data_IF_401334661177
#
_entry.id   IF_401334661177
#
_cell.length_a   1.000
_cell.length_b   1.000
_cell.length_c   1.000
_cell.angle_alpha   90.00
_cell.angle_beta   90.00
_cell.angle_gamma   90.00
#
_symmetry.space_group_name_H-M   'P 1'
#
loop_
_entity.id
_entity.type
_entity.pdbx_description
1 polymer ?
#
# COMPACT_ATOMS: atom_id res chain seq x y z
N UNK A 1 -0.42 -8.68 10.50
CA UNK A 1 -0.03 -9.33 9.28
C UNK A 1 0.11 -7.36 8.38
N UNK A 2 1.48 -7.75 7.81
CA UNK A 2 1.31 -6.28 6.38
C UNK A 2 1.36 -7.00 5.12
N UNK A 3 1.19 -6.73 4.78
CA UNK A 3 0.39 -6.66 3.19
C UNK A 3 1.33 -5.59 2.30
N UNK A 4 2.25 -5.68 1.83
CA UNK A 4 2.68 -5.04 0.35
C UNK A 4 2.50 -5.57 -0.79
N UNK A 5 3.15 -5.04 -1.87
CA UNK A 5 3.10 -5.34 -3.41
C UNK A 5 4.53 -5.03 -3.84
N UNK A 6 5.28 -5.65 -4.86
CA UNK A 6 6.67 -5.38 -5.11
C UNK A 6 5.99 -4.28 -6.34
N UNK A 7 5.11 -4.01 -6.92
CA UNK A 7 4.94 -2.97 -7.79
C UNK A 7 4.83 -1.81 -7.81
N UNK A 8 6.44 -1.45 -7.57
CA UNK A 8 7.22 -0.30 -6.81
C UNK A 8 7.64 -0.34 -6.21
N UNK A 9 8.88 0.75 -5.73
CA UNK A 9 9.52 0.37 -4.32
C UNK A 9 8.35 1.31 -3.45
N UNK A 10 7.48 2.01 -3.75
CA UNK A 10 6.84 2.97 -2.71
C UNK A 10 6.05 2.18 -1.41
N UNK A 11 5.46 1.57 -1.91
CA UNK A 11 4.21 0.51 -1.54
C UNK A 11 5.07 -0.53 -0.31
N UNK A 12 6.33 -0.72 -0.85
CA UNK A 12 7.31 -1.87 0.24
C UNK A 12 7.83 -1.10 0.61
N UNK A 13 8.14 0.16 0.53
CA UNK A 13 8.72 1.08 1.73
C UNK A 13 8.24 1.37 3.05
N UNK A 14 7.01 2.37 2.58
CA UNK A 14 5.55 2.37 3.44
C UNK A 14 5.50 1.20 4.62
N UNK A 15 4.97 -0.17 4.05
CA UNK A 15 5.44 -1.42 4.84
C UNK A 15 6.60 -1.91 5.88
N UNK A 16 7.54 -1.36 4.87
CA UNK A 16 9.00 -1.72 5.82
C UNK A 16 8.89 -0.48 7.15
N UNK A 17 8.75 0.58 7.08
CA UNK A 17 8.71 1.80 7.30
C UNK A 17 7.69 1.19 8.73
N UNK A 18 6.58 1.07 8.23
CA UNK A 18 5.05 0.88 9.75
C UNK A 18 6.45 -0.69 10.45
N UNK A 19 6.49 -1.11 9.79
CA UNK A 19 7.16 -2.47 10.33
C UNK A 19 8.37 -2.19 11.63
N UNK A 20 9.36 -1.37 11.28
CA UNK A 20 10.09 -0.61 11.88
C UNK A 20 9.79 0.17 13.06
N UNK A 21 8.63 0.73 12.84
CA UNK A 21 8.21 2.11 13.86
C UNK A 21 7.46 0.80 14.89
N UNK A 22 6.29 -0.23 14.60
CA UNK A 22 6.15 -1.28 15.42
C UNK A 22 6.85 -2.17 16.41
N UNK A 23 8.45 -2.07 15.82
CA UNK A 23 9.43 -2.93 16.72
C UNK A 23 10.10 -1.96 17.48
N UNK A 24 9.82 -0.90 17.85
CA UNK A 24 9.90 0.09 18.17
C UNK A 24 9.06 0.33 19.82
N UNK A 25 8.16 0.05 19.66
CA UNK A 25 6.81 0.27 20.69
C UNK A 25 7.14 -0.75 21.86
N UNK A 26 7.01 0.01 23.37
CA UNK A 26 7.12 -0.69 24.52
C UNK A 26 6.50 -2.40 24.61
N UNK A 27 5.73 -2.21 24.20
CA UNK A 27 4.98 -3.81 23.67
C UNK A 27 4.68 -3.85 22.52
N UNK A 28 5.81 -4.85 21.36
CA UNK A 28 5.86 -4.94 20.29
C UNK A 28 4.96 -5.79 19.91
N UNK A 29 4.08 -5.83 19.20
CA UNK A 29 2.99 -6.84 18.46
C UNK A 29 4.08 -7.56 17.43
N UNK A 30 3.62 -9.03 17.16
CA UNK A 30 4.64 -10.13 16.20
C UNK A 30 3.78 -9.60 15.22
N UNK A 31 5.03 -8.89 14.13
CA UNK A 31 4.69 -8.94 12.63
C UNK A 31 5.13 -9.86 11.95
N UNK A 32 4.00 -9.64 10.91
CA UNK A 32 4.83 -10.54 9.72
C UNK A 32 4.45 -9.89 8.81
N UNK A 33 5.51 -9.62 7.81
CA UNK A 33 5.37 -8.66 6.24
C UNK A 33 5.42 -9.52 5.47
N UNK A 34 4.65 -9.61 4.34
CA UNK A 34 4.31 -10.36 2.96
C UNK A 34 4.29 -9.43 2.12
N UNK A 35 4.82 -9.83 0.86
CA UNK A 35 4.51 -9.20 -0.62
C UNK A 35 3.64 -9.93 -1.07
N UNK A 36 2.15 -9.68 -1.20
CA UNK A 36 0.81 -10.43 -1.67
C UNK A 36 1.18 -10.88 -3.31
N UNK A 37 2.08 -9.79 -4.54
CA UNK A 37 2.52 -10.33 -5.52
C UNK A 37 3.08 -11.99 -5.26
N UNK A 38 3.81 -12.24 -3.88
CA UNK A 38 4.48 -13.69 -4.00
C UNK A 38 2.81 -14.84 -4.24
N UNK A 39 2.14 -14.15 -3.67
CA UNK A 39 1.33 -14.93 -3.38
C UNK A 39 0.03 -15.16 -4.56
N UNK A 40 0.07 -14.80 -5.47
CA UNK A 40 -0.44 -14.55 -7.15
C UNK A 40 0.48 -15.73 -8.11
N UNK A 41 -0.86 -16.28 -8.99
CA UNK A 41 -0.16 -16.75 -10.05
C UNK A 41 1.14 -16.44 -10.77
N UNK A 42 1.85 -16.76 -11.65
CA UNK A 42 3.06 -16.30 -12.12
C UNK A 42 2.40 -15.46 -13.39
N UNK A 43 1.52 -16.00 -14.14
CA UNK A 43 1.03 -15.35 -15.13
C UNK A 43 0.48 -13.78 -14.73
N UNK A 44 -0.54 -13.52 -13.39
CA UNK A 44 -0.81 -12.41 -13.02
C UNK A 44 0.24 -11.72 -12.43
N UNK A 45 1.40 -12.24 -11.49
CA UNK A 45 2.58 -11.34 -11.68
C UNK A 45 3.02 -10.62 -12.92
N UNK A 46 3.02 -11.25 -13.50
CA UNK A 46 4.20 -10.97 -14.99
C UNK A 46 3.37 -9.78 -15.22
N UNK A 47 2.19 -10.06 -15.56
CA UNK A 47 0.96 -9.03 -15.84
C UNK A 47 0.78 -7.63 -15.25
N UNK A 48 0.78 -8.31 -13.95
CA UNK A 48 0.59 -6.89 -13.22
C UNK A 48 1.51 -5.87 -12.95
N UNK A 49 3.03 -6.53 -12.66
CA UNK A 49 4.11 -5.71 -12.35
C UNK A 49 5.02 -5.77 -13.03
N UNK A 50 5.17 -6.07 -14.46
CA UNK A 50 5.87 -6.01 -15.85
C UNK A 50 5.12 -5.61 -17.01
N UNK A 51 4.26 -6.17 -17.44
CA UNK A 51 3.63 -5.08 -18.40
C UNK A 51 3.22 -3.67 -17.62
N UNK A 52 2.36 -3.51 -16.43
CA UNK A 52 2.45 -2.09 -15.38
C UNK A 52 3.50 -1.55 -15.95
N UNK A 53 5.05 -1.31 -15.44
CA UNK A 53 6.16 -0.83 -15.55
C UNK A 53 6.37 -0.80 -17.18
N UNK A 54 6.42 -1.69 -17.93
CA UNK A 54 6.61 -1.34 -19.16
C UNK A 54 5.66 -0.16 -20.08
N UNK A 55 3.93 -0.43 -19.85
CA UNK A 55 3.14 0.32 -20.44
C UNK A 55 3.52 1.95 -19.60
N UNK A 56 4.11 1.81 -18.47
CA UNK A 56 4.09 3.22 -17.45
C UNK A 56 5.11 4.04 -18.46
N UNK A 57 6.30 2.87 -19.01
CA UNK A 57 7.52 3.73 -19.31
C UNK A 57 7.51 4.17 -21.35
N UNK A 58 6.68 3.52 -21.49
CA UNK A 58 6.55 3.07 -22.80
C UNK A 58 5.03 3.72 -23.88
N UNK A 59 3.93 4.14 -22.84
CA UNK A 59 2.79 4.40 -23.54
C UNK A 59 2.04 5.13 -22.77
N UNK A 60 2.03 6.15 -21.77
CA UNK A 60 1.71 6.86 -20.66
C UNK A 60 -0.06 7.63 -21.13
N UNK A 61 0.18 7.77 -22.18
CA UNK A 61 -1.32 8.24 -22.82
C UNK A 61 -2.39 7.26 -22.46
N UNK A 62 -1.70 5.89 -23.54
CA UNK A 62 -2.88 4.74 -22.95
C UNK A 62 -2.95 4.41 -21.71
N UNK A 63 -1.86 4.28 -20.81
CA UNK A 63 -1.95 3.90 -19.30
C UNK A 63 -3.18 4.97 -18.62
N UNK A 64 -2.74 6.64 -19.25
CA UNK A 64 -3.72 7.39 -18.42
C UNK A 64 -5.22 7.47 -19.02
N UNK A 65 -5.44 6.78 -20.41
CA UNK A 65 -6.91 6.55 -20.32
C UNK A 65 -7.68 5.32 -19.73
N UNK A 66 -6.67 4.27 -19.81
CA UNK A 66 -6.99 2.84 -19.03
C UNK A 66 -7.53 3.23 -17.38
N UNK A 67 -6.36 3.83 -16.94
CA UNK A 67 -7.03 4.86 -15.21
C UNK A 67 -7.66 5.36 -15.55
N UNK A 68 -8.43 6.27 -16.41
CA UNK A 68 -9.61 7.04 -16.42
C UNK A 68 -10.90 6.27 -16.51
N UNK A 69 -10.60 5.17 -17.22
CA UNK A 69 -11.83 4.33 -17.50
C UNK A 69 -11.76 3.16 -16.42
N UNK A 70 -11.03 3.07 -15.65
CA UNK A 70 -11.03 2.07 -14.84
C UNK A 70 -11.22 2.61 -12.76
N UNK A 71 -10.97 4.44 -12.84
CA UNK A 71 -11.42 4.97 -12.02
C UNK A 71 -13.12 5.24 -11.96
N UNK A 72 -13.77 4.79 -12.10
CA UNK A 72 -15.14 4.75 -11.89
C UNK A 72 -15.50 3.74 -10.24
N UNK A 73 -15.81 4.65 -9.19
CA UNK A 73 -16.08 3.99 -8.07
C UNK A 73 -16.95 3.24 -8.20
N UNK A 74 -16.67 1.77 -7.66
CA UNK A 74 -17.34 0.75 -7.56
C UNK A 74 -18.23 0.17 -8.94
N UNK A 75 -17.66 0.22 -10.19
CA UNK A 75 -17.60 0.02 -11.75
C UNK A 75 -16.80 -1.57 -11.42
N UNK A 76 -16.88 -1.98 -12.26
CA UNK A 76 -16.47 -3.57 -12.28
C UNK A 76 -16.28 -4.74 -10.98
N UNK A 77 -16.26 -3.88 -9.91
CA UNK A 77 -16.11 -4.24 -9.04
C UNK A 77 -16.19 -5.63 -8.61
N UNK A 78 -16.94 -6.55 -9.35
CA UNK A 78 -17.63 -8.10 -8.93
C UNK A 78 -17.23 -8.41 -9.84
N UNK A 79 -16.69 -8.15 -10.98
CA UNK A 79 -15.71 -8.61 -12.02
C UNK A 79 -14.25 -8.56 -11.99
N UNK A 80 -13.54 -7.85 -11.29
CA UNK A 80 -12.67 -7.72 -10.49
C UNK A 80 -12.54 -8.62 -9.39
N UNK A 81 -13.22 -8.42 -8.28
CA UNK A 81 -12.92 -9.21 -7.38
C UNK A 81 -12.88 -11.17 -7.80
N UNK A 82 -13.59 -11.29 -8.72
CA UNK A 82 -13.24 -12.90 -9.71
C UNK A 82 -12.47 -13.22 -9.90
N UNK A 83 -11.69 -11.84 -10.47
CA UNK A 83 -10.45 -12.62 -11.09
C UNK A 83 -9.37 -12.56 -10.17
N UNK A 84 -8.99 -11.69 -9.36
CA UNK A 84 -8.62 -11.57 -8.05
C UNK A 84 -8.32 -12.81 -7.43
N UNK A 85 -9.57 -13.07 -7.09
CA UNK A 85 -9.88 -13.94 -6.30
C UNK A 85 -9.36 -15.34 -7.16
N UNK A 86 -9.28 -15.85 -8.14
CA UNK A 86 -9.02 -16.88 -8.57
C UNK A 86 -7.46 -16.98 -8.69
N UNK A 87 -6.62 -15.76 -8.66
CA UNK A 87 -5.45 -15.51 -8.78
C UNK A 87 -4.43 -15.19 -7.34
N UNK A 88 -5.39 -15.46 -6.14
CA UNK A 88 -5.08 -14.80 -4.68
C UNK A 88 -5.49 -16.44 -3.72
N UNK A 89 -5.46 -17.56 -4.27
CA UNK A 89 -6.01 -18.77 -3.80
C UNK A 89 -4.83 -18.75 -2.33
N UNK A 90 -3.23 -18.64 -2.65
CA UNK A 90 -2.76 -18.74 -1.85
C UNK A 90 -2.24 -17.45 -0.89
N UNK A 91 -2.78 -16.45 -1.06
CA UNK A 91 -3.13 -15.45 0.30
C UNK A 91 -4.16 -15.45 0.66
N UNK A 92 -4.93 -16.13 0.38
CA UNK A 92 -6.64 -16.65 1.35
C UNK A 92 -5.93 -17.63 1.98
N UNK A 93 -5.45 -18.59 1.75
CA UNK A 93 -4.46 -19.56 2.62
C UNK A 93 -3.72 -19.03 3.72
N UNK A 94 -2.85 -18.11 3.07
CA UNK A 94 -1.52 -17.64 4.25
C UNK A 94 -2.95 -16.88 5.37
N UNK A 95 -4.23 -16.14 4.96
CA UNK A 95 -4.83 -15.70 5.93
C UNK A 95 -5.51 -16.69 6.84
N UNK A 96 -5.89 -17.95 6.44
CA UNK A 96 -6.30 -18.50 7.42
C UNK A 96 -5.21 -19.46 8.36
N UNK A 97 -3.93 -19.73 7.57
CA UNK A 97 -3.01 -20.32 8.18
C UNK A 97 -2.96 -19.28 9.52
N UNK A 98 -1.89 -18.04 9.33
CA UNK A 98 -1.96 -16.95 10.28
C UNK A 98 -2.98 -16.62 11.14
N UNK A 99 -4.29 -16.51 10.96
CA UNK A 99 -4.90 -15.76 11.45
C UNK A 99 -4.80 -14.82 12.40
N UNK A 100 -4.68 -13.42 11.35
CA UNK A 100 -4.09 -12.32 12.16
C UNK A 100 -5.15 -11.16 12.35
N UNK A 101 -4.78 -10.76 13.90
CA UNK A 101 -5.90 -10.57 14.66
C UNK A 101 -6.09 -8.86 13.97
N UNK A 102 -5.01 -8.65 12.96
CA UNK A 102 -5.31 -7.15 12.24
C UNK A 102 -4.19 -7.30 11.12
N UNK A 103 -4.65 -6.59 10.33
CA UNK A 103 -3.92 -6.63 8.29
C UNK A 103 -4.18 -5.41 8.17
N UNK A 104 -2.45 -4.85 7.65
CA UNK A 104 -2.02 -3.95 7.56
C UNK A 104 -1.47 -3.75 5.95
N UNK A 105 -2.75 -3.35 4.75
CA UNK A 105 -2.39 -3.23 3.28
C UNK A 105 -2.19 -1.69 3.09
N UNK A 106 -0.32 -1.76 1.96
CA UNK A 106 0.33 -0.67 1.63
C UNK A 106 -0.01 -0.78 0.75
N UNK A 107 -0.87 -1.79 -0.03
CA UNK A 107 -1.36 -1.73 -1.64
C UNK A 107 -3.00 -2.17 -1.50
N UNK A 108 -3.90 -1.78 -2.73
CA UNK A 108 -4.86 -1.82 -2.80
C UNK A 108 -5.28 -3.54 -3.46
N UNK A 109 -4.38 -4.11 -3.74
CA UNK A 109 -4.76 -5.65 -4.46
C UNK A 109 -5.21 -6.22 -2.73
N UNK A 110 -4.06 -6.30 -1.72
CA UNK A 110 -4.54 -7.21 -0.78
C UNK A 110 -5.46 -6.82 0.25
N UNK A 111 -5.62 -5.15 -0.07
CA UNK A 111 -6.71 -4.83 0.67
C UNK A 111 -8.51 -5.37 0.56
N UNK A 112 -8.59 -5.00 -1.15
CA UNK A 112 -9.71 -5.58 -1.20
C UNK A 112 -10.05 -7.10 -1.37
N UNK A 113 -9.18 -7.96 -1.37
CA UNK A 113 -9.55 -8.91 -1.16
C UNK A 113 -9.98 -9.48 0.35
N UNK A 114 -9.26 -8.81 1.11
CA UNK A 114 -9.24 -8.72 2.84
C UNK A 114 -10.76 -8.21 3.47
N UNK A 115 -10.71 -7.24 2.43
CA UNK A 115 -12.51 -6.21 2.92
C UNK A 115 -13.15 -7.26 2.39
N UNK A 116 -13.00 -8.06 1.13
CA UNK A 116 -14.44 -9.18 0.62
C UNK A 116 -14.28 -9.88 1.20
N UNK A 117 -13.45 -10.88 2.05
CA UNK A 117 -13.79 -11.97 2.57
C UNK A 117 -13.77 -11.44 4.31
N UNK A 118 -13.80 -10.51 5.03
CA UNK A 118 -14.60 -9.86 5.90
C UNK A 118 -15.97 -9.62 5.55
N UNK A 119 -16.68 -8.98 3.96
CA UNK A 119 -17.79 -8.96 3.47
C UNK A 119 -18.32 -10.03 4.20
N UNK A 120 -17.82 -11.17 3.22
CA UNK A 120 -18.48 -12.30 3.09
C UNK A 120 -18.74 -13.33 4.57
N UNK A 121 -18.23 -12.78 5.80
CA UNK A 121 -18.24 -13.33 6.74
C UNK A 121 -17.20 -14.54 6.83
N UNK A 122 -16.14 -14.33 5.81
CA UNK A 122 -14.86 -15.85 6.07
C UNK A 122 -13.87 -15.69 6.51
N UNK A 123 -13.61 -14.25 6.94
CA UNK A 123 -12.28 -13.61 7.95
C UNK A 123 -12.59 -12.82 8.56
N UNK A 124 -12.51 -13.26 9.59
CA UNK A 124 -12.14 -12.26 11.12
C UNK A 124 -11.22 -11.71 11.51
N UNK A 125 -11.03 -10.16 11.27
CA UNK A 125 -9.61 -9.23 11.02
C UNK A 125 -9.97 -8.14 11.45
N UNK A 126 -9.24 -7.36 11.63
CA UNK A 126 -9.44 -5.76 11.66
C UNK A 126 -8.45 -5.54 10.10
N UNK A 127 -8.72 -4.28 9.37
CA UNK A 127 -8.10 -4.48 8.40
C UNK A 127 -8.19 -2.80 8.09
N UNK A 128 -6.85 -2.35 8.18
CA UNK A 128 -6.33 -1.01 8.24
C UNK A 128 -5.84 -0.73 6.46
N UNK A 129 -5.68 0.23 5.91
CA UNK A 129 -5.32 0.78 4.74
C UNK A 129 -4.70 2.06 4.74
N UNK A 130 -3.33 1.71 4.05
CA UNK A 130 -2.42 2.59 4.25
C UNK A 130 -2.39 3.39 2.76
N UNK A 131 -3.03 4.19 2.09
CA UNK A 131 -2.68 4.55 0.27
C UNK A 131 -1.55 5.18 0.62
N UNK A 132 -0.85 4.78 -0.32
CA UNK A 132 0.63 5.29 -0.90
C UNK A 132 0.59 6.02 -2.05
N UNK A 133 -0.29 6.73 -2.59
CA UNK A 133 -0.39 7.74 -3.79
C UNK A 133 -1.00 8.99 -2.60
N UNK A 134 -0.77 10.03 -3.57
CA UNK A 134 -0.97 11.54 -3.09
C UNK A 134 -2.46 11.75 -3.28
N UNK A 135 -3.35 10.90 -4.10
CA UNK A 135 -4.87 10.99 -4.76
C UNK A 135 -5.02 9.51 -4.25
N UNK A 136 -6.56 9.36 -4.17
CA UNK A 136 -7.20 8.23 -4.24
C UNK A 136 -7.69 7.54 -5.30
N UNK A 137 -7.34 6.67 -5.84
CA UNK A 137 -8.25 6.20 -7.32
C UNK A 137 -9.33 5.02 -6.50
N UNK A 138 -10.07 4.68 -7.71
CA UNK A 138 -11.28 3.34 -7.50
C UNK A 138 -10.41 1.92 -7.01
N UNK A 139 -9.57 1.95 -6.75
CA UNK A 139 -8.95 0.52 -6.73
C UNK A 139 -8.65 0.66 -5.34
N UNK A 140 -8.40 1.75 -4.55
CA UNK A 140 -8.12 1.87 -3.21
C UNK A 140 -9.56 1.48 -2.41
N UNK A 141 -10.78 1.93 -2.64
CA UNK A 141 -12.27 1.70 -2.14
C UNK A 141 -12.70 0.52 -1.75
N UNK A 142 -12.55 -0.03 -0.57
CA UNK A 142 -12.72 -1.17 0.56
C UNK A 142 -14.26 -0.97 0.90
N UNK A 143 -15.35 -1.89 1.32
CA UNK A 143 -16.47 -1.66 1.54
C UNK A 143 -16.53 -2.03 3.14
N UNK A 144 -15.33 -2.75 3.63
CA UNK A 144 -15.04 -3.40 5.36
C UNK A 144 -13.39 -2.66 5.30
N UNK A 145 -13.47 -1.83 6.00
CA UNK A 145 -12.15 -1.52 6.99
C UNK A 145 -11.94 -1.14 8.37
N UNK A 146 -11.29 -1.34 8.97
CA UNK A 146 -11.03 -0.33 9.98
C UNK A 146 -10.56 0.83 10.29
N UNK A 147 -9.90 1.02 9.16
CA UNK A 147 -8.74 2.85 9.07
C UNK A 147 -8.41 2.72 7.72
N UNK A 148 -8.26 4.22 7.49
CA UNK A 148 -7.62 4.35 6.24
C UNK A 148 -6.64 5.70 6.71
N UNK A 149 -5.71 5.43 6.33
CA UNK A 149 -4.31 6.49 6.67
C UNK A 149 -4.27 7.00 4.82
N UNK A 150 -4.15 8.27 5.24
CA UNK A 150 -4.30 9.12 3.34
C UNK A 150 -2.77 10.59 3.55
N UNK A 151 -2.03 10.51 2.91
CA UNK A 151 -1.20 11.24 2.57
C UNK A 151 -1.54 12.74 2.90
N UNK A 152 -2.99 13.12 2.09
CA UNK A 152 -3.55 15.04 2.22
C UNK A 152 -4.85 14.61 2.77
N UNK A 153 -5.19 16.11 3.28
CA UNK A 153 -6.69 16.25 3.32
C UNK A 153 -7.43 16.38 2.07
N UNK A 154 -7.10 16.40 1.14
CA UNK A 154 -7.86 16.43 0.17
C UNK A 154 -8.61 15.19 -0.45
N UNK A 155 -7.34 14.05 -0.05
CA UNK A 155 -7.75 12.73 -0.10
C UNK A 155 -8.96 12.46 0.94
N UNK A 156 -8.57 12.46 2.24
CA UNK A 156 -9.61 12.38 3.35
C UNK A 156 -11.26 12.97 2.96
N UNK A 157 -11.28 14.56 2.40
CA UNK A 157 -12.59 15.24 1.82
C UNK A 157 -13.41 14.04 0.88
N UNK A 158 -12.23 13.87 -0.40
CA UNK A 158 -12.64 13.10 -1.22
C UNK A 158 -13.34 11.72 -0.64
N UNK A 159 -12.68 10.73 -0.18
CA UNK A 159 -13.18 9.53 0.90
C UNK A 159 -14.50 10.12 1.74
N UNK A 160 -14.90 11.04 2.19
CA UNK A 160 -15.47 11.21 3.20
C UNK A 160 -16.96 11.68 2.25
N UNK A 161 -16.74 12.65 0.54
CA UNK A 161 -17.65 12.80 -0.42
C UNK A 161 -18.29 11.30 -0.74
N UNK A 162 -17.51 10.15 -0.68
CA UNK A 162 -17.93 9.09 -1.51
C UNK A 162 -18.30 8.10 -0.25
N UNK A 163 -18.80 8.60 0.64
CA UNK A 163 -19.48 7.72 2.27
C UNK A 163 -18.46 7.55 3.19
N UNK A 164 -17.30 7.75 2.59
CA UNK A 164 -16.92 6.83 4.37
C UNK A 164 -16.73 7.41 5.43
N UNK A 165 -16.49 6.90 6.67
CA UNK A 165 -17.20 7.27 8.14
C UNK A 165 -15.43 8.14 8.31
N UNK A 166 -15.67 9.08 8.63
CA UNK A 166 -14.53 10.32 8.89
C UNK A 166 -13.83 9.97 9.58
N UNK A 167 -14.13 9.69 11.26
CA UNK A 167 -13.59 8.96 12.15
C UNK A 167 -12.85 8.02 11.59
N UNK A 168 -12.76 7.29 10.47
CA UNK A 168 -11.76 6.35 10.44
C UNK A 168 -10.79 6.28 9.41
N UNK A 169 -10.59 7.97 8.90
CA UNK A 169 -9.79 8.30 8.10
C UNK A 169 -8.92 9.39 8.66
N UNK A 170 -7.27 9.19 8.29
CA UNK A 170 -6.76 9.67 9.57
C UNK A 170 -5.57 10.46 8.24
N UNK A 171 -5.24 11.80 8.23
CA UNK A 171 -4.44 12.12 7.36
C UNK A 171 -3.04 12.21 8.17
N UNK A 172 -2.19 11.16 7.60
CA UNK A 172 -1.09 11.03 8.63
C UNK A 172 0.50 11.31 7.59
N UNK A 173 0.05 11.71 6.37
CA UNK A 173 1.41 11.11 5.53
C UNK A 173 1.68 9.46 4.71
N UNK A 174 2.34 9.54 3.97
CA UNK A 174 3.36 8.35 3.51
C UNK A 174 3.78 8.16 4.55
N UNK A 175 4.12 6.42 4.89
CA UNK A 175 4.92 6.49 5.88
C UNK A 175 6.59 6.12 5.16
N UNK A 176 7.12 7.06 5.82
CA UNK A 176 8.60 6.77 5.81
C UNK A 176 9.32 5.86 6.85
N UNK A 177 10.70 6.08 6.21
CA UNK A 177 11.59 5.39 7.40
C UNK A 177 11.79 6.07 8.12
N UNK A 178 11.78 5.22 9.75
CA UNK A 178 12.46 6.22 11.09
C UNK A 178 13.79 7.33 10.91
N UNK A 179 14.90 6.59 10.07
CA UNK A 179 15.97 7.09 9.70
C UNK A 179 15.44 8.47 9.41
N UNK A 180 14.64 8.68 8.53
CA UNK A 180 14.42 10.42 7.97
C UNK A 180 13.59 11.26 9.31
N UNK A 181 13.36 10.73 10.33
CA UNK A 181 13.04 11.50 11.82
C UNK A 181 14.03 11.74 12.29
N UNK A 182 15.70 10.96 12.25
CA UNK A 182 16.54 11.17 12.96
C UNK A 182 17.29 12.43 12.69
N UNK A 183 17.20 13.63 13.48
CA UNK A 183 18.54 14.71 13.60
C UNK A 183 20.14 14.03 13.26
N UNK A 184 20.57 14.48 12.23
CA UNK A 184 21.91 13.90 11.48
C UNK A 184 22.96 15.30 12.04
N UNK A 185 23.91 15.02 12.10
CA UNK A 185 24.72 16.42 12.53
C UNK A 185 25.68 16.59 10.82
N UNK A 186 25.32 17.41 10.25
CA UNK A 186 25.67 17.84 8.32
C UNK A 186 26.98 17.14 8.30
N UNK A 187 27.95 17.97 9.36
CA UNK A 187 29.45 17.91 9.01
C UNK A 187 30.01 16.10 8.92
N UNK A 188 29.42 15.58 10.40
CA UNK A 188 29.82 14.10 10.01
C UNK A 188 29.09 13.11 8.81
N UNK A 189 27.92 13.70 8.42
CA UNK A 189 27.22 12.94 7.64
C UNK A 189 27.72 13.04 6.28
N UNK A 190 28.44 14.33 5.90
CA UNK A 190 28.96 14.58 4.61
C UNK A 190 30.59 13.87 4.43
N UNK A 191 30.89 13.75 5.59
CA UNK A 191 32.37 13.16 5.56
C UNK A 191 31.88 11.88 5.54
N UNK A 192 31.31 11.35 6.47
CA UNK A 192 30.65 9.67 5.74
C UNK A 192 30.43 9.17 4.31
N UNK A 193 30.30 10.15 4.14
CA UNK A 193 29.63 10.09 2.25
C UNK A 193 30.48 10.78 1.57
N UNK A 194 31.92 11.19 1.54
CA UNK A 194 32.72 11.47 1.03
C UNK A 194 32.61 13.28 0.17
N UNK A 195 31.54 13.82 1.02
CA UNK A 195 31.00 14.95 0.67
C UNK A 195 31.88 16.11 0.93
N UNK A 196 32.11 17.16 -0.07
CA UNK A 196 33.20 18.07 0.42
C UNK A 196 32.05 19.55 1.31
N UNK A 197 32.56 19.68 2.51
CA UNK A 197 31.71 20.43 3.00
C UNK A 197 31.38 21.55 2.95
N UNK A 198 31.96 22.05 2.45
CA UNK A 198 31.32 23.89 1.68
C UNK A 198 30.75 23.95 0.46
N UNK A 199 30.40 22.59 -0.61
CA UNK A 199 30.11 22.40 -1.87
C UNK A 199 28.15 22.48 -1.61
N UNK A 200 27.61 22.91 -2.56
CA UNK A 200 25.95 22.33 -3.02
C UNK A 200 26.34 21.27 -2.96
N UNK A 201 24.97 19.85 -2.41
CA UNK A 201 24.67 18.89 -2.83
C UNK A 201 23.33 18.51 -3.19
N UNK A 202 23.44 18.16 -4.97
CA UNK A 202 22.39 17.91 -5.39
C UNK A 202 22.33 16.42 -5.56
N UNK A 203 21.15 15.82 -5.18
CA UNK A 203 20.86 14.28 -5.04
C UNK A 203 19.62 13.90 -6.03
N UNK A 204 19.70 13.03 -6.91
CA UNK A 204 18.84 12.17 -7.93
C UNK A 204 18.72 11.16 -7.99
N UNK A 205 17.54 10.41 -7.83
CA UNK A 205 17.20 9.31 -7.62
C UNK A 205 16.27 8.72 -9.08
#
# INVERSE_FOLDING_TARGET
LILSASAGAGHLRAAQAIESELALLPEPPQVIHKDALAFTNLAFKTVYADAYIEMVNTLPGLLGLLYDYADQPWKDEKRRLTIDRLNTRALTRLLYETRPDHVICTHFLPAEIISNLICRGKLKTGLSIVVTDMDIHSMWLCRHYSNYFVALEETREHLKMLGFAPDKVHVTGIPIDPVFSERKDKFEMRQKYGLESDKPTIYMS
#
